data_IF_203721050680
#
_entry.id   IF_203721050680
#
_cell.length_a   1.000
_cell.length_b   1.000
_cell.length_c   1.000
_cell.angle_alpha   90.00
_cell.angle_beta   90.00
_cell.angle_gamma   90.00
#
_symmetry.space_group_name_H-M   'P 1'
#
loop_
_entity.id
_entity.type
_entity.pdbx_description
1 polymer ?
#
# COMPACT_ATOMS: atom_id res chain seq x y z
N UNK A 1 -20.79 -43.99 -13.44
CA UNK A 1 -20.74 -42.94 -14.45
C UNK A 1 -19.96 -41.57 -12.93
N UNK A 2 -19.06 -40.84 -13.95
CA UNK A 2 -18.87 -39.78 -13.18
C UNK A 2 -19.01 -38.35 -13.05
N UNK A 3 -19.57 -37.98 -11.80
CA UNK A 3 -20.48 -36.67 -11.91
C UNK A 3 -19.67 -35.64 -12.32
N UNK A 4 -20.26 -34.45 -13.56
CA UNK A 4 -20.04 -33.87 -13.89
C UNK A 4 -19.96 -32.65 -13.44
N UNK A 5 -19.21 -32.19 -12.52
CA UNK A 5 -19.32 -30.99 -11.31
C UNK A 5 -18.87 -30.10 -12.71
N UNK A 6 -20.28 -29.20 -12.64
CA UNK A 6 -20.49 -27.49 -12.97
C UNK A 6 -19.60 -26.65 -12.93
N UNK A 7 -19.01 -26.26 -13.23
CA UNK A 7 -17.72 -25.31 -13.07
C UNK A 7 -18.64 -23.77 -13.29
N UNK A 8 -19.36 -23.26 -12.16
CA UNK A 8 -19.95 -22.12 -12.38
C UNK A 8 -18.83 -21.24 -13.36
N UNK A 9 -19.31 -20.53 -14.27
CA UNK A 9 -18.39 -19.46 -14.86
C UNK A 9 -18.14 -18.24 -13.88
N UNK A 10 -16.76 -18.10 -13.25
CA UNK A 10 -16.58 -16.97 -12.69
C UNK A 10 -16.32 -15.59 -12.89
N UNK A 11 -17.05 -15.07 -12.12
CA UNK A 11 -17.41 -13.62 -12.58
C UNK A 11 -15.93 -13.32 -13.21
N UNK A 12 -16.20 -11.89 -13.98
CA UNK A 12 -15.00 -11.03 -14.27
C UNK A 12 -14.41 -10.64 -12.99
N UNK A 13 -13.23 -10.44 -12.99
CA UNK A 13 -12.36 -10.04 -12.17
C UNK A 13 -12.61 -9.07 -11.88
N UNK A 14 -13.50 -8.77 -10.34
CA UNK A 14 -13.72 -6.96 -9.88
C UNK A 14 -11.91 -7.09 -9.25
N UNK A 15 -11.75 -5.44 -9.52
CA UNK A 15 -10.54 -5.29 -8.61
C UNK A 15 -10.86 -5.19 -7.72
N UNK A 16 -9.76 -6.15 -6.26
CA UNK A 16 -9.76 -5.72 -5.22
C UNK A 16 -9.68 -4.90 -4.53
N UNK A 17 -9.47 -3.39 -5.46
CA UNK A 17 -9.82 -2.29 -5.19
C UNK A 17 -10.36 -1.15 -5.49
N UNK A 18 -10.85 -0.34 -4.62
CA UNK A 18 -11.65 0.73 -5.08
C UNK A 18 -10.95 1.82 -5.21
N UNK A 19 -11.10 2.35 -6.86
CA UNK A 19 -10.72 3.95 -7.08
C UNK A 19 -10.83 4.70 -5.82
N UNK A 20 -9.88 5.74 -5.65
CA UNK A 20 -10.05 7.17 -5.18
C UNK A 20 -10.90 7.84 -5.77
N UNK A 21 -11.70 8.24 -5.04
CA UNK A 21 -13.16 9.49 -5.58
C UNK A 21 -12.11 10.98 -5.92
N UNK A 22 -12.33 11.48 -6.86
CA UNK A 22 -12.09 12.50 -7.19
C UNK A 22 -12.09 13.84 -5.76
N UNK A 23 -11.34 14.48 -5.00
CA UNK A 23 -11.18 15.65 -4.36
C UNK A 23 -10.60 16.61 -4.80
N UNK A 24 -11.47 17.93 -4.84
CA UNK A 24 -10.54 19.04 -4.96
C UNK A 24 -9.45 19.88 -4.31
N UNK A 25 -9.49 18.99 -3.31
CA UNK A 25 -8.61 19.39 -1.93
C UNK A 25 -7.09 18.75 -2.26
N UNK A 26 -7.32 17.65 -3.08
CA UNK A 26 -6.05 16.93 -3.34
C UNK A 26 -4.58 17.99 -3.74
N UNK A 27 -3.83 17.57 -2.37
CA UNK A 27 -2.94 18.32 -2.71
C UNK A 27 -1.76 17.75 -4.09
N UNK A 28 -1.47 18.57 -4.83
CA UNK A 28 -0.34 18.45 -6.65
C UNK A 28 1.25 18.34 -5.98
N UNK A 29 1.17 17.48 -6.15
CA UNK A 29 2.85 17.08 -6.00
C UNK A 29 3.80 17.77 -6.82
N UNK A 30 4.02 18.80 -6.56
CA UNK A 30 5.10 19.70 -6.95
C UNK A 30 6.63 19.32 -6.86
N UNK A 31 7.41 18.64 -7.74
CA UNK A 31 8.89 18.35 -8.08
C UNK A 31 9.81 19.44 -7.82
N UNK A 32 11.01 19.04 -7.27
CA UNK A 32 11.72 20.26 -7.59
C UNK A 32 12.54 20.45 -9.09
N UNK A 33 12.78 21.66 -9.52
CA UNK A 33 13.12 21.73 -10.79
C UNK A 33 14.85 21.00 -10.96
N UNK A 34 15.43 19.96 -10.16
CA UNK A 34 16.69 19.69 -10.18
C UNK A 34 16.87 18.85 -11.57
N UNK A 35 18.22 18.62 -11.75
CA UNK A 35 18.73 17.30 -12.72
C UNK A 35 18.33 16.09 -11.80
N UNK A 36 17.68 15.36 -12.99
CA UNK A 36 17.49 13.94 -12.26
C UNK A 36 19.04 12.85 -11.76
N UNK A 37 19.30 12.63 -11.35
CA UNK A 37 20.46 11.30 -11.49
C UNK A 37 20.04 10.28 -12.11
N UNK A 38 21.19 9.74 -12.70
CA UNK A 38 21.38 8.41 -13.88
C UNK A 38 20.54 6.94 -12.98
N UNK A 39 20.20 6.95 -11.89
CA UNK A 39 19.78 6.05 -10.76
C UNK A 39 19.24 6.66 -9.74
N UNK A 40 18.35 6.44 -9.14
CA UNK A 40 17.56 6.81 -8.37
C UNK A 40 16.81 5.02 -7.01
N UNK A 41 18.20 4.90 -6.36
CA UNK A 41 17.64 3.60 -5.21
C UNK A 41 17.39 3.65 -3.80
N UNK A 42 16.24 3.20 -3.41
CA UNK A 42 16.13 3.06 -2.05
C UNK A 42 16.88 2.64 -1.24
N UNK A 43 17.25 3.32 -0.31
CA UNK A 43 18.45 2.78 1.08
C UNK A 43 17.30 1.45 1.73
N UNK A 44 18.01 -0.03 1.08
CA UNK A 44 17.89 -1.01 1.05
C UNK A 44 17.92 -1.67 2.67
N UNK A 45 18.66 -0.91 3.56
CA UNK A 45 18.25 -1.08 4.81
C UNK A 45 17.71 -0.79 5.53
N UNK A 46 16.50 0.59 4.75
CA UNK A 46 15.57 1.01 5.64
C UNK A 46 14.37 0.64 5.09
N UNK A 47 14.10 -0.45 3.98
CA UNK A 47 13.07 -1.87 3.91
C UNK A 47 13.05 -2.70 4.29
N UNK A 48 12.02 -2.73 5.01
CA UNK A 48 11.29 -3.80 5.85
C UNK A 48 10.09 -4.75 5.28
N UNK A 49 10.49 -5.60 4.24
CA UNK A 49 9.00 -5.81 4.32
C UNK A 49 8.43 -6.72 5.19
N UNK A 50 6.95 -6.17 4.95
CA UNK A 50 5.79 -6.66 6.00
C UNK A 50 4.81 -7.87 5.21
N UNK A 51 4.28 -8.50 6.08
CA UNK A 51 3.33 -9.47 5.28
C UNK A 51 1.79 -9.47 5.89
N UNK A 52 1.24 -9.07 4.46
CA UNK A 52 -0.25 -9.14 4.59
C UNK A 52 -1.32 -10.16 5.23
N UNK A 53 -0.63 -11.57 4.67
CA UNK A 53 -1.30 -12.49 4.36
C UNK A 53 -1.98 -12.66 2.99
N UNK A 54 -3.28 -13.34 3.24
CA UNK A 54 -4.40 -13.43 2.57
C UNK A 54 -5.12 -12.33 2.34
N UNK A 55 -5.21 -11.30 3.70
CA UNK A 55 -6.41 -10.32 3.31
C UNK A 55 -5.98 -8.88 2.56
N UNK A 56 -6.86 -8.64 1.71
CA UNK A 56 -7.16 -7.60 1.04
C UNK A 56 -6.55 -5.85 1.78
N UNK A 57 -5.47 -6.06 2.22
CA UNK A 57 -5.01 -5.39 2.90
C UNK A 57 -3.93 -4.15 2.93
N UNK A 58 -3.68 -4.08 1.35
CA UNK A 58 -2.03 -3.80 0.86
C UNK A 58 -2.53 -2.40 1.03
N UNK A 59 -3.34 -1.69 1.12
CA UNK A 59 -3.16 -0.03 1.07
C UNK A 59 -2.53 0.45 2.27
N UNK A 60 -3.26 -0.25 3.65
CA UNK A 60 -2.31 -0.35 4.67
C UNK A 60 -0.96 -0.81 5.16
N UNK A 61 -0.46 -1.80 4.17
CA UNK A 61 0.41 -2.57 4.83
C UNK A 61 1.78 -1.62 3.65
N UNK A 62 0.95 -1.34 2.46
CA UNK A 62 2.26 -0.38 1.80
C UNK A 62 2.56 1.12 2.27
N UNK A 63 1.27 1.40 2.67
CA UNK A 63 1.15 3.04 3.57
C UNK A 63 2.61 2.89 4.83
N UNK A 64 2.55 1.78 5.42
CA UNK A 64 3.26 1.23 6.89
C UNK A 64 4.49 1.14 6.31
N UNK A 65 4.72 0.40 5.09
CA UNK A 65 6.11 0.55 4.24
C UNK A 65 6.61 1.61 4.06
N UNK A 66 5.97 2.89 3.46
CA UNK A 66 6.48 4.17 3.52
C UNK A 66 6.98 4.91 4.50
N UNK A 67 6.13 4.95 5.63
CA UNK A 67 6.13 5.44 6.83
C UNK A 67 7.10 5.08 7.82
N UNK A 68 7.67 3.34 7.46
CA UNK A 68 8.59 3.00 8.42
C UNK A 68 10.08 3.53 7.31
N UNK A 69 9.71 3.58 6.49
CA UNK A 69 11.33 3.94 5.26
C UNK A 69 11.76 5.47 5.74
N UNK A 70 10.76 6.41 5.51
CA UNK A 70 10.73 7.84 6.42
C UNK A 70 11.61 7.60 7.28
N UNK A 71 10.59 7.18 8.62
CA UNK A 71 11.35 7.15 9.98
C UNK A 71 12.73 6.53 9.78
N UNK A 72 13.07 5.47 9.08
CA UNK A 72 14.72 5.16 8.94
C UNK A 72 15.21 6.16 8.51
N UNK A 73 14.89 7.01 7.12
CA UNK A 73 15.46 7.63 6.72
C UNK A 73 15.98 9.05 7.45
N UNK A 74 14.70 9.32 8.54
CA UNK A 74 15.27 10.55 9.46
C UNK A 74 15.93 10.26 10.94
N UNK A 75 16.57 8.72 10.90
CA UNK A 75 17.14 8.32 11.89
C UNK A 75 16.23 8.12 13.32
N UNK A 76 15.21 7.74 13.13
CA UNK A 76 13.70 7.26 14.07
C UNK A 76 14.04 5.33 14.25
N UNK A 77 14.06 4.92 15.49
CA UNK A 77 14.39 3.64 15.62
C UNK A 77 13.15 2.96 15.11
N UNK A 78 13.78 1.55 15.19
CA UNK A 78 12.30 0.47 14.67
C UNK A 78 11.61 0.33 15.59
N UNK A 79 11.60 0.93 16.61
CA UNK A 79 10.13 0.77 17.59
C UNK A 79 9.39 1.67 17.18
N UNK A 80 8.94 2.55 17.03
CA UNK A 80 8.39 3.11 16.51
C UNK A 80 7.61 3.25 15.13
N UNK A 81 7.42 1.98 15.24
CA UNK A 81 7.15 1.22 13.47
C UNK A 81 5.75 1.71 13.30
N UNK A 82 4.99 1.93 12.16
CA UNK A 82 3.41 2.22 11.80
C UNK A 82 3.08 1.00 12.01
N UNK A 83 1.92 1.09 12.74
CA UNK A 83 0.52 -0.69 12.55
C UNK A 83 0.33 -0.81 10.77
N UNK A 84 0.16 -1.44 10.33
CA UNK A 84 -0.06 -1.68 9.07
C UNK A 84 -1.73 -1.57 9.55
N UNK A 85 -2.28 -2.73 10.45
CA UNK A 85 -3.79 -2.63 10.65
C UNK A 85 -4.14 -1.90 11.12
N UNK A 86 -3.87 -0.90 12.07
CA UNK A 86 -4.42 0.55 11.95
C UNK A 86 -4.65 1.41 11.16
N UNK A 87 -3.21 1.65 9.87
CA UNK A 87 -3.17 2.16 8.75
C UNK A 87 -4.84 1.44 8.05
N UNK A 88 -4.58 0.18 7.60
CA UNK A 88 -5.79 -0.41 7.58
C UNK A 88 -7.60 -0.03 7.62
N UNK A 89 -7.49 -0.04 8.88
CA UNK A 89 -8.64 -0.22 9.60
C UNK A 89 -9.21 1.42 9.47
N UNK A 90 -8.35 2.29 9.50
CA UNK A 90 -8.57 3.89 9.75
C UNK A 90 -9.34 4.21 8.22
N UNK A 91 -8.50 3.91 6.91
CA UNK A 91 -8.68 3.87 5.59
C UNK A 91 -10.14 3.51 5.48
N UNK A 92 -10.02 2.01 6.11
CA UNK A 92 -11.37 1.51 5.22
C UNK A 92 -12.50 2.11 6.06
N UNK A 93 -12.54 2.65 7.56
CA UNK A 93 -13.28 3.35 8.30
C UNK A 93 -14.24 4.89 7.66
N UNK A 94 -12.79 5.68 6.99
CA UNK A 94 -13.55 6.96 6.04
C UNK A 94 -13.94 7.26 4.68
N UNK A 95 -12.96 5.56 4.26
CA UNK A 95 -13.63 5.50 3.18
C UNK A 95 -14.75 5.31 2.78
N UNK A 96 -15.75 5.03 3.42
CA UNK A 96 -16.97 4.27 3.59
C UNK A 96 -18.09 5.04 4.04
#
# INVERSE_FOLDING_TARGET
MPSNTTLTPETPNEPATKRDSLDFRDLIYRPALVRLEDELLPNKEYLKPLDQGREGACTGFGLAAVINYLLRARGVSSEEAASPRMLYEMAKHHDQ
#
